data_IF_439225921313
#
_entry.id   IF_439225921313
#
_cell.length_a   1.000
_cell.length_b   1.000
_cell.length_c   1.000
_cell.angle_alpha   90.00
_cell.angle_beta   90.00
_cell.angle_gamma   90.00
#
_symmetry.space_group_name_H-M   'P 1'
#
loop_
_entity.id
_entity.type
_entity.pdbx_description
1 polymer ?
#
# COMPACT_ATOMS: atom_id res chain seq x y z
N UNK A 1 -5.31 11.17 6.69
CA UNK A 1 -4.57 12.29 7.30
C UNK A 1 -5.62 13.08 8.49
N UNK A 2 -6.93 12.56 8.72
CA UNK A 2 -7.48 12.88 9.71
C UNK A 2 -8.40 14.84 9.40
N UNK A 3 -8.17 14.72 7.89
CA UNK A 3 -8.81 15.98 7.54
C UNK A 3 -9.73 15.92 6.47
N UNK A 4 -9.97 14.33 5.86
CA UNK A 4 -10.80 14.25 4.34
C UNK A 4 -9.85 13.55 3.56
N UNK A 5 -8.59 13.04 3.71
CA UNK A 5 -8.36 12.16 3.26
C UNK A 5 -7.66 10.81 3.14
N UNK A 6 -8.13 9.37 2.33
CA UNK A 6 -7.82 8.55 2.69
C UNK A 6 -6.34 8.14 1.53
N UNK A 7 -5.39 7.30 1.71
CA UNK A 7 -4.56 6.60 1.01
C UNK A 7 -5.02 5.25 1.08
N UNK A 8 -4.90 4.06 -0.10
CA UNK A 8 -5.00 2.71 0.07
C UNK A 8 -4.46 2.23 -1.13
N UNK A 9 -4.61 1.33 -1.38
CA UNK A 9 -4.00 -0.01 -2.68
C UNK A 9 -5.16 -0.46 -3.49
N UNK A 10 -4.92 -0.18 -4.59
CA UNK A 10 -5.95 -1.07 -5.77
C UNK A 10 -5.47 -2.63 -5.69
N UNK A 11 -4.25 -2.97 -5.24
CA UNK A 11 -3.94 -4.31 -5.57
C UNK A 11 -4.74 -4.74 -3.72
N UNK A 12 -4.70 -3.89 -2.91
CA UNK A 12 -5.76 -5.02 -1.80
C UNK A 12 -7.08 -4.92 -1.97
N UNK A 13 -7.80 -3.74 -2.19
CA UNK A 13 -9.08 -3.65 -2.09
C UNK A 13 -9.99 -4.11 -3.31
N UNK A 14 -9.38 -3.68 -4.38
CA UNK A 14 -9.70 -4.51 -5.80
C UNK A 14 -9.23 -5.51 -5.97
N UNK A 15 -8.73 -6.70 -5.18
CA UNK A 15 -8.19 -8.07 -5.41
C UNK A 15 -9.51 -8.73 -4.97
N UNK A 16 -9.55 -10.35 -5.78
CA UNK A 16 -10.68 -11.06 -5.97
C UNK A 16 -10.70 -11.84 -4.55
N UNK A 17 -10.30 -11.80 -3.33
CA UNK A 17 -10.24 -12.32 -1.99
C UNK A 17 -10.91 -11.10 -1.22
N UNK A 18 -11.26 -10.03 -1.86
CA UNK A 18 -11.74 -9.52 -0.63
C UNK A 18 -13.22 -9.03 -1.02
N UNK A 19 -13.55 -8.10 -1.90
CA UNK A 19 -15.23 -7.71 -2.29
C UNK A 19 -15.18 -7.56 -3.84
N UNK A 20 -15.39 -9.16 -4.29
CA UNK A 20 -15.24 -9.33 -5.93
C UNK A 20 -16.47 -9.01 -6.80
N UNK A 21 -17.68 -8.84 -5.70
CA UNK A 21 -19.05 -7.98 -6.70
C UNK A 21 -18.75 -6.94 -6.49
N UNK A 22 -18.12 -6.21 -5.86
CA UNK A 22 -18.12 -4.50 -5.92
C UNK A 22 -17.22 -3.47 -7.05
N UNK A 23 -17.79 -2.61 -7.65
CA UNK A 23 -16.78 -1.68 -8.15
C UNK A 23 -16.06 -1.05 -7.58
N UNK A 24 -14.43 -0.19 -8.17
CA UNK A 24 -14.01 0.68 -7.41
C UNK A 24 -14.81 1.82 -6.53
N UNK A 25 -15.70 2.44 -7.22
CA UNK A 25 -16.57 3.77 -7.04
C UNK A 25 -17.58 3.00 -5.48
N UNK A 26 -18.05 1.58 -5.87
CA UNK A 26 -18.78 1.28 -4.81
C UNK A 26 -17.88 0.91 -3.58
N UNK A 27 -16.97 0.45 -3.54
CA UNK A 27 -15.66 0.55 -2.61
C UNK A 27 -15.60 1.80 -2.15
N UNK A 28 -14.89 2.96 -2.81
CA UNK A 28 -14.78 4.32 -2.30
C UNK A 28 -16.36 4.90 -1.53
N UNK A 29 -16.94 4.76 -2.30
CA UNK A 29 -17.87 5.15 -1.92
C UNK A 29 -18.80 4.66 -0.45
N UNK A 30 -18.23 3.51 -0.03
CA UNK A 30 -18.43 3.24 1.45
C UNK A 30 -17.24 3.48 2.33
N UNK A 31 -16.19 3.59 1.57
CA UNK A 31 -15.27 4.33 2.22
C UNK A 31 -15.34 5.42 3.14
N UNK A 32 -16.07 6.45 2.06
CA UNK A 32 -16.24 7.86 2.37
C UNK A 32 -17.45 7.79 3.63
N UNK A 33 -18.39 7.56 3.61
CA UNK A 33 -19.23 7.20 4.36
C UNK A 33 -18.83 6.17 5.64
N UNK A 34 -17.66 5.08 5.14
CA UNK A 34 -17.94 4.62 7.09
C UNK A 34 -16.88 5.81 7.61
N UNK A 35 -15.76 6.11 6.95
CA UNK A 35 -14.33 6.98 7.73
C UNK A 35 -14.93 8.53 7.52
N UNK A 36 -15.73 9.14 7.30
CA UNK A 36 -16.04 10.88 6.69
C UNK A 36 -14.95 11.07 5.96
N UNK A 37 -14.14 10.68 4.84
CA UNK A 37 -13.71 10.89 4.39
C UNK A 37 -14.05 11.84 2.71
N UNK A 38 -13.43 12.82 2.10
CA UNK A 38 -13.93 13.16 0.99
C UNK A 38 -13.33 12.92 -0.43
N UNK A 39 -12.00 12.16 0.14
CA UNK A 39 -11.09 11.98 -0.90
C UNK A 39 -10.36 11.14 -0.88
N UNK A 40 -10.78 9.84 -2.12
CA UNK A 40 -9.60 8.76 -1.89
C UNK A 40 -8.42 8.76 -2.83
N UNK A 41 -7.28 8.52 -2.09
CA UNK A 41 -5.89 8.60 -3.30
C UNK A 41 -5.80 6.73 -3.48
N UNK A 42 -5.70 6.19 -4.58
CA UNK A 42 -5.78 5.07 -5.05
C UNK A 42 -3.82 4.55 -5.32
N UNK A 43 -3.36 4.57 -4.48
CA UNK A 43 -2.09 3.64 -4.91
C UNK A 43 -2.17 2.51 -5.80
N UNK A 44 -1.48 2.25 -7.28
CA UNK A 44 -1.47 0.94 -7.80
C UNK A 44 -0.64 -0.37 -6.93
N UNK A 45 -0.18 -0.43 -6.25
CA UNK A 45 0.71 -1.37 -5.59
C UNK A 45 0.83 -1.16 -3.83
N UNK A 46 1.01 -2.18 -3.30
CA UNK A 46 1.93 -2.06 -2.27
C UNK A 46 2.52 -3.19 -2.37
N UNK A 47 3.66 -3.09 -0.79
CA UNK A 47 4.72 -3.94 -0.99
C UNK A 47 5.05 -5.68 -2.11
N UNK A 48 5.90 -5.78 -2.81
CA UNK A 48 6.28 -6.93 -3.11
C UNK A 48 6.23 -8.52 -2.43
N UNK A 49 5.50 -8.93 -3.21
CA UNK A 49 4.95 -10.06 -2.52
C UNK A 49 4.42 -10.51 -1.35
N UNK A 50 3.83 -9.18 -0.53
CA UNK A 50 3.06 -8.67 0.39
C UNK A 50 1.71 -9.88 0.90
N UNK A 51 1.87 -10.37 1.83
CA UNK A 51 0.54 -11.68 1.77
C UNK A 51 -0.63 -10.96 2.21
N UNK A 52 -0.73 -9.93 2.23
CA UNK A 52 -2.24 -9.09 2.53
C UNK A 52 -2.48 -8.26 1.34
N UNK A 53 -2.17 -9.01 0.32
CA UNK A 53 -2.45 -8.22 -1.09
C UNK A 53 -1.82 -6.89 -1.30
N UNK A 54 -0.76 -6.19 -0.57
CA UNK A 54 -0.15 -5.04 -0.98
C UNK A 54 -1.36 -3.62 0.25
N UNK A 55 -1.36 -4.53 2.06
CA UNK A 55 -1.88 -3.37 2.36
C UNK A 55 -0.95 -1.59 2.70
N UNK A 56 -1.83 -0.57 2.76
CA UNK A 56 -1.20 0.61 2.53
C UNK A 56 -0.05 0.66 3.58
N UNK A 57 -0.29 0.30 4.54
CA UNK A 57 0.42 0.56 6.10
C UNK A 57 1.87 -0.15 6.06
N UNK A 58 2.35 -1.13 4.93
CA UNK A 58 3.53 -1.41 4.91
C UNK A 58 4.79 -0.84 3.37
N UNK A 59 3.54 0.32 3.05
CA UNK A 59 4.15 1.35 1.66
C UNK A 59 4.19 2.84 2.11
N UNK A 60 2.73 3.04 2.95
CA UNK A 60 2.70 4.62 3.11
C UNK A 60 1.97 4.92 3.78
N UNK A 61 2.17 6.31 4.74
CA UNK A 61 1.32 6.63 5.80
C UNK A 61 1.19 7.96 5.52
N UNK A 62 -0.01 8.83 5.94
CA UNK A 62 0.52 9.97 6.33
C UNK A 62 1.13 10.55 7.18
N UNK A 63 2.07 11.44 7.55
CA UNK A 63 2.87 12.36 8.43
C UNK A 63 1.73 13.58 8.83
N UNK A 64 1.15 13.83 8.03
CA UNK A 64 0.34 15.08 8.30
C UNK A 64 -0.91 15.15 7.07
N UNK A 65 -1.68 16.58 6.89
CA UNK A 65 -2.68 16.32 5.74
C UNK A 65 -2.04 16.69 4.38
N UNK A 66 -0.84 17.31 4.15
CA UNK A 66 0.00 17.54 3.18
C UNK A 66 1.05 16.25 2.77
N UNK A 67 1.73 15.70 3.70
CA UNK A 67 3.12 14.91 3.65
C UNK A 67 2.69 13.48 4.13
N UNK A 68 3.18 12.91 2.95
CA UNK A 68 3.42 11.18 2.66
C UNK A 68 4.58 10.77 2.94
N UNK A 69 4.93 9.45 3.81
CA UNK A 69 6.04 8.95 4.09
C UNK A 69 5.73 7.79 2.61
N UNK A 70 6.53 7.37 1.67
CA UNK A 70 6.56 6.03 1.22
C UNK A 70 7.67 5.66 1.20
N UNK A 71 7.78 4.24 1.33
CA UNK A 71 8.88 3.42 1.34
C UNK A 71 9.32 3.25 -0.30
N UNK A 72 10.41 3.28 -0.40
CA UNK A 72 10.93 3.59 -1.50
C UNK A 72 12.76 2.93 -1.42
N UNK A 73 13.17 1.68 -2.15
CA UNK A 73 14.05 0.65 -2.02
C UNK A 73 15.55 1.88 -2.49
N UNK A 74 16.77 1.54 -2.15
CA UNK A 74 17.84 1.83 -2.99
C UNK A 74 17.84 1.09 -4.37
N UNK A 75 18.59 1.58 -5.57
CA UNK A 75 18.64 0.90 -6.44
C UNK A 75 17.86 0.70 -7.14
N UNK A 76 17.50 0.70 -8.80
CA UNK A 76 16.73 0.01 -9.39
C UNK A 76 16.02 -1.32 -9.98
N UNK A 77 17.29 -2.07 -9.59
CA UNK A 77 17.39 -3.90 -9.76
C UNK A 77 16.16 -4.12 -8.98
N UNK A 78 15.35 -3.86 -7.98
CA UNK A 78 14.90 -4.09 -6.72
C UNK A 78 13.81 -4.36 -7.36
N UNK A 79 12.90 -5.52 -7.04
CA UNK A 79 11.34 -5.90 -7.81
C UNK A 79 10.82 -4.57 -7.09
N UNK A 80 10.64 -3.91 -6.08
CA UNK A 80 10.01 -3.10 -5.35
C UNK A 80 9.90 -1.47 -6.07
N UNK A 81 10.81 -1.71 -6.81
CA UNK A 81 11.61 -0.01 -7.13
C UNK A 81 10.52 0.21 -8.29
N UNK A 82 10.19 -0.52 -9.40
CA UNK A 82 8.73 -0.29 -10.30
C UNK A 82 7.55 0.01 -9.72
N UNK A 83 7.21 -0.79 -8.49
CA UNK A 83 5.84 -0.43 -7.40
C UNK A 83 5.92 0.74 -6.83
N UNK A 84 6.76 1.32 -5.54
CA UNK A 84 7.15 2.36 -5.09
C UNK A 84 7.14 3.98 -6.20
N UNK A 85 7.81 3.30 -7.56
CA UNK A 85 7.74 4.73 -8.49
C UNK A 85 6.62 4.96 -9.00
N UNK A 86 5.80 4.10 -9.06
CA UNK A 86 4.40 3.77 -9.65
C UNK A 86 3.66 5.21 -8.57
N UNK A 87 3.57 4.30 -7.12
CA UNK A 87 3.35 4.65 -6.03
C UNK A 87 3.53 6.33 -6.15
N UNK A 88 4.61 6.79 -6.06
CA UNK A 88 5.13 7.75 -5.84
C UNK A 88 4.45 9.10 -6.72
N UNK A 89 4.86 8.54 -8.81
CA UNK A 89 4.16 9.59 -9.81
C UNK A 89 2.44 9.81 -9.29
N UNK A 90 2.30 8.64 -8.73
CA UNK A 90 0.58 8.57 -7.66
C UNK A 90 0.36 10.43 -6.71
N UNK A 91 1.21 10.13 -6.41
CA UNK A 91 0.89 10.72 -4.89
C UNK A 91 1.57 12.55 -5.21
N UNK A 92 2.51 12.31 -6.52
CA UNK A 92 3.52 13.73 -6.58
C UNK A 92 2.03 14.71 -7.69
N UNK A 93 1.28 13.58 -8.21
CA UNK A 93 -0.12 14.13 -8.87
C UNK A 93 -0.89 14.60 -8.24
N UNK A 94 -1.47 14.35 -6.92
CA UNK A 94 -2.29 14.48 -6.17
C UNK A 94 -2.50 15.72 -5.18
N UNK A 95 -3.80 15.86 -4.61
CA UNK A 95 -3.56 17.29 -3.59
C UNK A 95 -4.63 16.02 -2.37
N UNK A 96 -4.37 16.80 -1.44
CA UNK A 96 -5.43 16.36 -0.29
C UNK A 96 -6.93 16.66 -0.34
N UNK A 97 -8.03 16.64 0.38
CA UNK A 97 -8.99 17.15 0.64
C UNK A 97 -9.63 18.14 0.49
N UNK A 98 -8.52 19.40 0.70
CA UNK A 98 -8.58 20.73 0.96
C UNK A 98 -7.70 21.35 -0.58
N UNK A 99 -7.63 20.49 -1.37
CA UNK A 99 -6.72 20.88 -2.43
C UNK A 99 -5.16 21.66 -2.30
N UNK A 100 -4.75 21.09 -1.45
CA UNK A 100 -3.34 21.16 -0.99
C UNK A 100 -2.50 20.01 -2.06
N UNK A 101 -1.52 20.59 -2.24
CA UNK A 101 -0.66 19.07 -3.30
C UNK A 101 0.02 18.19 -2.02
N UNK A 102 0.01 17.17 -2.07
CA UNK A 102 1.08 15.91 -1.52
C UNK A 102 2.29 16.38 -1.54
N UNK A 103 3.29 15.99 -0.50
CA UNK A 103 5.06 16.05 -0.29
C UNK A 103 5.05 14.87 -0.04
N UNK A 104 6.17 13.99 -0.77
CA UNK A 104 6.26 12.59 -0.79
C UNK A 104 7.34 12.78 0.02
N UNK A 105 7.85 12.45 1.04
CA UNK A 105 8.66 11.75 2.13
C UNK A 105 8.87 10.83 1.60
N UNK A 106 10.55 10.38 0.79
CA UNK A 106 10.72 9.22 0.81
C UNK A 106 11.64 7.99 1.93
N UNK A 107 11.08 7.14 1.85
CA UNK A 107 12.06 6.30 3.32
C UNK A 107 12.76 5.33 2.85
N UNK A 108 14.06 5.01 3.01
CA UNK A 108 14.94 3.76 2.57
C UNK A 108 14.23 2.50 2.95
N UNK A 109 13.94 1.64 2.19
CA UNK A 109 13.71 0.23 2.27
C UNK A 109 14.88 -0.42 2.87
N UNK A 110 14.98 -1.27 4.06
CA UNK A 110 16.20 -2.48 4.10
C UNK A 110 16.00 -3.54 2.26
N UNK A 111 17.21 -3.62 2.14
CA UNK A 111 17.09 -4.62 1.18
C UNK A 111 16.76 -5.99 1.64
N UNK A 112 16.22 -6.90 0.11
CA UNK A 112 15.24 -8.07 0.15
C UNK A 112 15.83 -8.91 1.71
N UNK A 113 15.04 -8.76 2.66
CA UNK A 113 15.66 -10.13 3.83
C UNK A 113 14.41 -11.41 3.75
N UNK A 114 15.48 -12.49 3.65
CA UNK A 114 15.02 -13.95 3.26
C UNK A 114 14.99 -14.58 5.11
N UNK A 115 14.01 -15.52 5.63
CA UNK A 115 13.77 -16.04 6.51
C UNK A 115 15.05 -17.11 6.48
N UNK A 116 15.80 -17.55 7.39
CA UNK A 116 16.87 -18.54 7.53
C UNK A 116 15.80 -19.80 7.61
N UNK A 117 16.58 -20.97 7.09
CA UNK A 117 16.04 -22.04 7.49
C UNK A 117 15.84 -22.62 8.78
N UNK A 118 16.36 -21.98 9.61
CA UNK A 118 16.64 -21.99 11.41
C UNK A 118 15.13 -21.06 11.96
N UNK A 119 14.86 -20.18 11.45
CA UNK A 119 13.95 -19.15 11.70
C UNK A 119 12.39 -19.61 10.77
N UNK A 120 12.84 -20.42 9.90
CA UNK A 120 11.39 -21.21 9.11
C UNK A 120 10.91 -22.64 9.94
N UNK A 121 11.99 -22.98 10.48
CA UNK A 121 11.66 -24.94 11.44
C UNK A 121 10.91 -25.10 12.07
N UNK A 122 9.74 -23.82 12.66
CA UNK A 122 8.80 -24.03 13.59
C UNK A 122 7.41 -23.59 12.52
N UNK A 123 7.16 -23.76 11.47
CA UNK A 123 6.19 -22.87 10.70
C UNK A 123 5.47 -24.54 9.90
N UNK A 124 3.99 -24.44 10.77
CA UNK A 124 3.03 -24.91 10.25
C UNK A 124 2.67 -24.49 9.16
N UNK A 125 2.42 -25.61 7.96
CA UNK A 125 2.18 -25.21 7.13
C UNK A 125 0.40 -25.57 7.04
N UNK A 126 -0.49 -24.48 6.78
CA UNK A 126 -2.03 -24.67 7.15
C UNK A 126 -2.54 -24.34 5.75
N UNK A 127 -4.42 -25.09 5.41
CA UNK A 127 -4.46 -25.33 4.12
C UNK A 127 -5.10 -23.69 3.75
N UNK A 128 -4.61 -22.82 2.73
CA UNK A 128 -5.17 -21.46 2.18
C UNK A 128 -3.79 -20.56 2.63
N UNK A 129 -2.47 -21.14 3.64
CA UNK A 129 -1.77 -19.98 3.45
C UNK A 129 -0.62 -19.91 2.52
N UNK A 130 -0.17 -18.42 1.90
CA UNK A 130 1.04 -18.45 0.82
C UNK A 130 2.07 -19.33 1.67
N UNK A 131 2.57 -19.82 0.76
CA UNK A 131 3.90 -20.70 0.86
C UNK A 131 5.28 -19.29 1.01
N UNK A 132 5.60 -19.66 2.30
CA UNK A 132 6.99 -18.78 2.66
C UNK A 132 8.03 -19.12 1.89
N UNK A 133 8.09 -18.92 0.65
CA UNK A 133 9.50 -19.41 -0.21
C UNK A 133 10.55 -18.65 0.38
N UNK A 134 11.71 -19.94 0.80
CA UNK A 134 12.68 -19.40 1.32
C UNK A 134 13.67 -19.21 0.35
#
# INVERSE_FOLDING_TARGET
DGAGTLITTEECLLSRGRNPSLTKEQIEQRLKEALGVKKVIWLPYGVYKDETDGHVDNIACFLDSTHVLLGFPEGDRDAQFRRSKADYDVLKGETNAAGEPIDVIRIPMPGPLFATAKEAAGLTIVAGSKPREM
#
